data_IF_494708656822
#
_entry.id   IF_494708656822
#
_cell.length_a   1.000
_cell.length_b   1.000
_cell.length_c   1.000
_cell.angle_alpha   90.00
_cell.angle_beta   90.00
_cell.angle_gamma   90.00
#
_symmetry.space_group_name_H-M   'P 1'
#
loop_
_entity.id
_entity.type
_entity.pdbx_description
1 polymer ?
#
# COMPACT_ATOMS: atom_id res chain seq x y z
N UNK A 1 19.40 -29.50 -15.93
CA UNK A 1 18.17 -28.43 -15.25
C UNK A 1 17.24 -28.83 -17.06
N UNK A 2 15.72 -28.79 -16.58
CA UNK A 2 15.06 -29.11 -17.54
C UNK A 2 14.61 -27.68 -17.75
N UNK A 3 14.33 -27.46 -19.28
CA UNK A 3 14.37 -25.96 -19.93
C UNK A 3 12.89 -25.52 -19.39
N UNK A 4 11.78 -26.67 -19.26
CA UNK A 4 10.30 -26.08 -18.89
C UNK A 4 10.30 -25.66 -17.34
N UNK A 5 11.63 -26.10 -16.69
CA UNK A 5 11.46 -25.72 -15.09
C UNK A 5 12.00 -24.50 -14.98
N UNK A 6 12.90 -24.10 -15.43
CA UNK A 6 13.86 -22.68 -15.58
C UNK A 6 12.62 -21.68 -16.38
N UNK A 7 11.92 -21.52 -17.34
CA UNK A 7 10.90 -20.71 -17.91
C UNK A 7 9.74 -20.85 -16.89
N UNK A 8 9.17 -21.82 -16.43
CA UNK A 8 8.17 -21.76 -15.55
C UNK A 8 8.28 -20.84 -14.00
N UNK A 9 10.18 -20.72 -13.30
CA UNK A 9 10.55 -20.40 -12.13
C UNK A 9 11.06 -18.53 -12.99
N UNK A 10 11.08 -18.65 -14.20
CA UNK A 10 10.84 -16.97 -14.80
C UNK A 10 9.90 -16.47 -14.87
N UNK A 11 8.87 -17.56 -15.06
CA UNK A 11 7.36 -16.61 -15.32
C UNK A 11 6.60 -16.36 -13.87
N UNK A 12 7.17 -17.26 -12.94
CA UNK A 12 6.77 -16.65 -11.60
C UNK A 12 7.73 -15.73 -11.35
N UNK A 13 8.43 -15.38 -10.91
CA UNK A 13 9.31 -14.33 -10.89
C UNK A 13 8.98 -13.26 -11.21
N UNK A 14 8.32 -12.91 -12.32
CA UNK A 14 7.67 -11.62 -13.10
C UNK A 14 6.50 -11.31 -12.23
N UNK A 15 5.61 -12.22 -11.92
CA UNK A 15 4.61 -12.40 -10.64
C UNK A 15 4.91 -11.86 -9.86
N UNK A 16 5.56 -12.49 -9.16
CA UNK A 16 5.71 -12.46 -7.55
C UNK A 16 6.76 -11.27 -7.18
N UNK A 17 7.98 -11.13 -8.19
CA UNK A 17 9.47 -10.22 -8.15
C UNK A 17 9.23 -9.13 -9.35
N UNK A 18 8.25 -8.62 -9.73
CA UNK A 18 7.91 -7.59 -10.54
C UNK A 18 9.57 -6.67 -10.35
N UNK A 19 10.24 -5.59 -11.27
CA UNK A 19 10.37 -5.11 -11.43
C UNK A 19 10.01 -3.67 -9.97
N UNK A 20 10.82 -4.00 -9.20
CA UNK A 20 10.72 -3.27 -7.95
C UNK A 20 10.72 -1.30 -8.20
N UNK A 21 9.69 -0.75 -7.92
CA UNK A 21 10.25 0.43 -8.38
C UNK A 21 11.14 1.14 -7.15
N UNK A 22 12.09 1.44 -7.80
CA UNK A 22 12.84 2.27 -6.76
C UNK A 22 13.21 4.02 -7.10
N UNK A 23 12.99 4.91 -5.97
CA UNK A 23 12.72 6.37 -5.95
C UNK A 23 13.37 6.77 -4.67
N UNK A 24 13.39 8.10 -4.92
CA UNK A 24 14.40 9.04 -4.21
C UNK A 24 13.36 9.27 -3.34
N UNK A 25 13.46 9.39 -1.79
CA UNK A 25 12.14 10.00 -0.69
C UNK A 25 11.91 11.28 -1.12
N UNK A 26 12.60 12.47 -1.96
CA UNK A 26 12.40 13.55 -2.38
C UNK A 26 11.05 13.33 -3.19
N UNK A 27 10.49 12.37 -4.14
CA UNK A 27 9.87 12.42 -5.12
C UNK A 27 8.46 12.40 -3.97
N UNK A 28 8.61 12.54 -2.95
CA UNK A 28 6.88 12.08 -1.94
C UNK A 28 7.24 13.41 -1.84
N UNK A 29 8.10 14.55 -2.40
CA UNK A 29 7.31 15.89 -1.86
C UNK A 29 8.17 16.28 -0.77
N UNK A 30 7.88 17.93 -0.61
CA UNK A 30 8.78 18.23 1.24
C UNK A 30 7.59 17.79 2.19
N UNK A 31 8.56 17.51 3.29
CA UNK A 31 8.24 17.03 5.06
C UNK A 31 6.91 18.47 5.54
N UNK A 32 7.03 19.47 4.77
CA UNK A 32 5.80 20.20 4.98
C UNK A 32 5.31 21.33 3.51
N UNK A 33 4.26 20.75 3.25
CA UNK A 33 3.65 21.51 2.58
C UNK A 33 2.32 22.15 2.22
N UNK A 34 1.88 22.72 1.25
CA UNK A 34 0.37 23.65 1.52
C UNK A 34 -0.54 23.35 0.45
N UNK A 35 -1.79 22.69 0.58
CA UNK A 35 -2.94 22.62 -0.40
C UNK A 35 -3.96 23.59 0.29
N UNK A 36 -4.42 24.78 -0.52
CA UNK A 36 -5.28 25.56 -0.68
C UNK A 36 -4.83 26.60 0.88
N UNK A 37 -5.41 27.32 2.01
CA UNK A 37 -4.79 28.02 2.90
C UNK A 37 -4.90 26.90 4.11
N UNK A 38 -4.47 25.69 4.01
CA UNK A 38 -3.95 24.47 5.02
C UNK A 38 -2.73 24.20 4.68
N UNK A 39 -1.62 24.03 6.06
CA UNK A 39 -0.56 23.53 6.24
C UNK A 39 -0.68 21.84 6.38
N UNK A 40 0.16 20.99 5.99
CA UNK A 40 0.03 19.56 6.14
C UNK A 40 1.16 19.46 6.38
N UNK A 41 2.00 17.92 7.24
CA UNK A 41 3.30 17.27 7.51
C UNK A 41 3.16 16.18 6.72
N UNK A 42 4.52 15.61 6.32
CA UNK A 42 4.52 14.52 5.72
C UNK A 42 5.36 13.63 7.22
N UNK A 43 5.03 12.56 7.79
CA UNK A 43 5.89 12.13 8.77
C UNK A 43 6.02 10.84 8.03
N UNK A 44 7.55 10.34 8.01
CA UNK A 44 8.22 9.18 7.69
C UNK A 44 8.27 8.35 8.63
N UNK A 45 7.72 6.98 8.61
CA UNK A 45 7.88 5.67 9.98
C UNK A 45 8.44 4.77 9.59
N UNK A 46 8.86 4.34 10.46
CA UNK A 46 9.00 2.45 10.06
C UNK A 46 8.02 1.95 10.94
N UNK A 47 7.42 1.06 9.98
CA UNK A 47 6.92 -0.34 10.83
C UNK A 47 7.38 -1.75 10.67
N UNK A 48 7.33 -2.65 11.70
CA UNK A 48 8.33 -3.77 11.66
C UNK A 48 6.72 -4.52 11.62
N UNK A 49 6.63 -5.63 10.42
CA UNK A 49 5.70 -6.81 10.17
C UNK A 49 5.82 -8.09 11.15
N UNK A 50 5.02 -8.64 11.31
CA UNK A 50 4.58 -10.07 12.40
C UNK A 50 6.14 -11.01 11.33
N UNK A 51 6.87 -10.80 10.36
CA UNK A 51 7.52 -11.61 9.48
C UNK A 51 8.96 -11.00 9.56
N UNK A 52 9.23 -9.57 10.48
CA UNK A 52 9.90 -9.42 10.83
C UNK A 52 10.79 -7.75 9.72
N UNK A 53 9.88 -8.01 8.72
CA UNK A 53 10.44 -6.88 8.01
C UNK A 53 10.07 -5.82 8.08
N UNK A 54 10.94 -4.49 7.59
CA UNK A 54 10.62 -3.23 7.94
C UNK A 54 10.19 -2.69 6.92
N UNK A 55 9.12 -2.03 7.20
CA UNK A 55 8.31 -1.15 5.94
C UNK A 55 8.69 0.44 6.08
N UNK A 56 8.28 0.76 5.19
CA UNK A 56 8.87 2.33 4.91
C UNK A 56 7.38 3.11 4.89
N UNK A 57 6.97 3.89 5.85
CA UNK A 57 5.58 4.42 5.75
C UNK A 57 5.91 5.98 5.67
N UNK A 58 4.71 6.87 5.28
CA UNK A 58 4.92 8.05 5.32
C UNK A 58 2.76 8.45 5.92
N UNK A 59 3.20 8.85 6.74
CA UNK A 59 1.56 9.98 7.13
C UNK A 59 1.62 11.45 7.31
N UNK A 60 0.25 11.15 6.24
CA UNK A 60 0.42 12.64 5.80
C UNK A 60 -0.97 13.38 6.55
N UNK A 61 -0.42 14.73 7.17
CA UNK A 61 -1.75 14.91 8.19
C UNK A 61 -1.58 16.81 8.34
N UNK A 62 -3.09 17.18 8.94
CA UNK A 62 -2.62 18.73 8.93
C UNK A 62 -1.64 18.67 10.21
N UNK A 63 -0.77 19.77 10.22
CA UNK A 63 -0.35 20.38 11.09
C UNK A 63 -1.03 20.85 12.37
N UNK A 64 -0.35 20.44 13.59
CA UNK A 64 -0.96 20.87 14.96
C UNK A 64 -2.23 21.84 14.94
N UNK A 65 -1.46 22.69 14.68
CA UNK A 65 -2.39 24.41 14.56
C UNK A 65 -3.60 23.85 13.64
N UNK A 66 -3.82 23.43 12.52
CA UNK A 66 -4.55 23.26 11.27
C UNK A 66 -5.79 22.03 11.96
N UNK A 67 -5.11 21.34 12.76
CA UNK A 67 -5.65 20.14 13.10
C UNK A 67 -7.27 20.61 13.97
N UNK A 68 -8.34 20.33 12.95
CA UNK A 68 -9.86 20.56 14.00
C UNK A 68 -10.06 19.60 15.39
N UNK A 69 -9.54 18.87 15.52
CA UNK A 69 -9.83 17.69 16.62
C UNK A 69 -8.51 17.03 16.77
N UNK A 70 -8.13 16.42 18.07
CA UNK A 70 -7.11 15.12 18.15
C UNK A 70 -7.25 14.13 17.66
N UNK A 71 -8.61 13.45 16.95
CA UNK A 71 -8.40 12.25 16.08
C UNK A 71 -9.22 12.70 15.13
N UNK A 72 -8.30 12.22 13.84
CA UNK A 72 -8.60 13.15 12.99
C UNK A 72 -8.98 11.01 12.05
N UNK A 73 -9.63 10.96 11.18
CA UNK A 73 -10.08 9.73 10.23
C UNK A 73 -8.63 9.63 9.43
N UNK A 74 -8.54 7.77 9.05
CA UNK A 74 -7.30 8.13 8.00
C UNK A 74 -7.92 6.79 6.81
N UNK A 75 -6.76 7.38 5.72
CA UNK A 75 -7.22 6.36 4.75
C UNK A 75 -5.91 5.62 4.31
N UNK A 76 -5.65 4.39 4.62
CA UNK A 76 -4.65 3.60 4.52
C UNK A 76 -4.59 3.44 2.59
N UNK A 77 -3.06 4.00 1.93
CA UNK A 77 -3.60 3.67 0.73
C UNK A 77 -2.38 2.24 0.41
N UNK A 78 -3.00 1.45 -0.68
CA UNK A 78 -2.42 0.14 -0.31
C UNK A 78 -2.37 0.29 -1.94
N UNK A 79 -0.78 0.30 -2.61
CA UNK A 79 -0.43 0.00 -3.77
C UNK A 79 -0.83 -1.09 -4.59
N UNK A 80 -0.61 -1.25 -5.80
CA UNK A 80 -0.35 -2.01 -6.57
C UNK A 80 0.58 -3.02 -6.57
N UNK A 81 0.62 -4.19 -7.66
CA UNK A 81 1.82 -4.49 -8.04
C UNK A 81 2.73 -3.54 -8.39
N UNK A 82 3.92 -3.66 -8.76
CA UNK A 82 5.31 -2.63 -9.30
C UNK A 82 4.90 -1.43 -8.67
N UNK A 83 4.08 -1.13 -7.55
CA UNK A 83 3.86 0.11 -7.20
C UNK A 83 4.90 0.62 -5.74
N UNK A 84 4.41 1.82 -5.44
CA UNK A 84 5.11 2.12 -3.90
C UNK A 84 4.08 3.33 -3.47
N UNK A 85 4.52 3.93 -1.83
CA UNK A 85 3.55 4.90 -1.20
C UNK A 85 3.87 6.18 -2.20
N UNK A 86 4.50 6.68 -3.09
CA UNK A 86 4.14 7.53 -4.44
C UNK A 86 2.54 7.12 -5.24
N UNK A 87 2.09 6.42 -5.52
CA UNK A 87 1.01 6.33 -5.73
C UNK A 87 -0.27 6.87 -4.85
N UNK A 88 0.25 7.04 -3.52
CA UNK A 88 -0.87 7.63 -2.82
C UNK A 88 -0.94 9.11 -2.95
N UNK A 89 -0.07 9.92 -3.46
CA UNK A 89 -0.17 11.14 -3.96
C UNK A 89 -1.08 11.95 -4.04
N UNK A 90 -2.09 11.25 -5.34
CA UNK A 90 -3.01 11.87 -5.74
C UNK A 90 -4.29 11.54 -4.58
N UNK A 91 -4.07 10.56 -3.94
CA UNK A 91 -5.27 10.14 -2.57
C UNK A 91 -4.66 11.27 -1.44
N UNK A 92 -3.28 12.02 -1.03
CA UNK A 92 -3.15 12.93 -0.21
C UNK A 92 -3.66 14.39 -0.86
N UNK A 93 -3.63 14.40 -2.05
CA UNK A 93 -4.08 16.18 -2.94
C UNK A 93 -5.79 15.72 -2.21
N UNK A 94 -6.26 14.98 -2.77
CA UNK A 94 -7.98 14.35 -2.47
C UNK A 94 -8.44 14.71 -1.21
N UNK A 95 -7.91 13.83 -0.37
CA UNK A 95 -8.41 13.37 1.11
C UNK A 95 -8.01 14.41 2.18
N UNK A 96 -6.71 15.68 2.27
CA UNK A 96 -6.27 16.23 2.94
C UNK A 96 -7.06 17.02 3.54
N UNK A 97 -7.88 17.91 2.62
CA UNK A 97 -8.78 19.06 2.41
C UNK A 97 -9.69 18.88 2.90
N UNK A 98 -10.14 17.05 3.43
CA UNK A 98 -11.84 16.85 3.82
C UNK A 98 -11.88 16.72 5.51
N UNK A 99 -10.36 16.46 6.29
CA UNK A 99 -9.72 16.69 6.87
C UNK A 99 -9.70 15.18 7.02
N UNK A 100 -9.49 14.42 5.87
CA UNK A 100 -9.06 12.82 6.25
C UNK A 100 -7.49 12.88 5.84
N UNK A 101 -6.80 11.75 7.26
CA UNK A 101 -5.42 11.72 7.10
C UNK A 101 -5.31 10.62 6.23
N UNK A 102 -3.99 10.81 5.64
CA UNK A 102 -3.63 9.94 4.24
C UNK A 102 -2.03 9.09 5.15
N UNK A 103 -2.63 7.72 5.32
CA UNK A 103 -1.06 6.97 5.25
C UNK A 103 -0.94 5.94 4.28
N UNK A 104 0.22 6.21 3.74
CA UNK A 104 0.73 5.36 3.28
C UNK A 104 2.26 4.52 3.44
N UNK A 105 2.30 3.27 2.21
CA UNK A 105 3.19 2.29 3.07
C UNK A 105 3.85 1.47 1.70
N UNK A 106 5.40 1.43 1.70
CA UNK A 106 5.82 0.26 0.55
C UNK A 106 5.01 -0.83 0.89
N UNK A 107 4.83 -2.13 0.55
CA UNK A 107 4.32 -3.78 1.11
C UNK A 107 5.75 -3.94 0.78
N UNK A 108 6.21 -5.68 2.24
CA UNK A 108 7.29 -5.88 2.01
C UNK A 108 7.36 -6.11 0.32
N UNK A 109 8.91 -5.93 -0.19
CA UNK A 109 9.24 -6.62 -1.54
C UNK A 109 8.96 -5.32 -2.21
N UNK A 110 8.42 -4.41 -2.09
CA UNK A 110 8.53 -3.21 -2.48
C UNK A 110 8.80 -2.05 -2.73
N UNK A 111 8.90 -0.67 -3.05
CA UNK A 111 9.69 0.41 -2.82
C UNK A 111 10.86 0.08 -2.31
N UNK A 112 10.84 1.12 -1.62
CA UNK A 112 12.31 0.98 0.34
C UNK A 112 11.77 0.42 1.34
N UNK A 113 10.79 -0.38 1.21
CA UNK A 113 10.64 -1.97 2.28
C UNK A 113 11.68 -2.65 2.11
N UNK A 114 11.48 -3.38 3.61
CA UNK A 114 12.61 -4.58 3.35
C UNK A 114 11.68 -6.23 2.42
N UNK A 115 12.33 -6.75 2.17
CA UNK A 115 12.12 -8.31 1.60
C UNK A 115 11.97 -8.14 0.37
N UNK A 116 12.09 -9.15 -0.42
CA UNK A 116 11.98 -9.96 -1.94
C UNK A 116 11.33 -10.42 -2.81
N UNK A 117 9.94 -9.96 -2.12
CA UNK A 117 9.03 -10.81 -3.48
C UNK A 117 7.27 -10.15 -2.97
N UNK A 118 6.44 -10.11 -3.26
CA UNK A 118 4.88 -10.08 -3.09
C UNK A 118 4.55 -11.15 -3.39
N UNK A 119 3.16 -11.32 -2.52
CA UNK A 119 2.15 -12.30 -2.64
C UNK A 119 1.09 -11.76 -3.53
N UNK A 120 0.69 -10.68 -3.66
CA UNK A 120 -0.29 -10.37 -4.22
C UNK A 120 -1.65 -10.54 -3.69
N UNK A 121 -1.63 -10.36 -2.00
CA UNK A 121 -2.72 -9.97 -1.57
C UNK A 121 -2.18 -10.81 0.32
N UNK A 122 -1.41 -12.12 -0.10
CA UNK A 122 -1.20 -13.17 1.52
C UNK A 122 -0.40 -12.46 2.42
N UNK A 123 0.80 -12.42 2.38
CA UNK A 123 1.47 -11.87 3.06
C UNK A 123 1.24 -9.56 3.41
N UNK A 124 0.65 -9.66 2.01
CA UNK A 124 0.36 -8.29 1.98
C UNK A 124 -0.72 -7.63 3.16
N UNK A 125 -1.65 -8.83 3.37
CA UNK A 125 -2.78 -8.64 5.06
C UNK A 125 -1.94 -9.06 5.98
N UNK A 126 -0.61 -9.21 6.35
CA UNK A 126 0.16 -9.06 7.61
C UNK A 126 1.24 -8.03 7.41
N UNK A 127 1.51 -7.06 6.49
CA UNK A 127 2.20 -5.84 6.31
C UNK A 127 0.50 -4.83 6.76
N UNK A 128 -0.57 -4.86 6.09
CA UNK A 128 -1.85 -4.17 6.59
C UNK A 128 -1.90 -4.20 8.17
N UNK A 129 -2.04 -5.22 8.48
CA UNK A 129 -2.08 -5.80 10.12
C UNK A 129 -1.56 -4.30 11.24
N UNK A 130 -0.23 -5.09 10.74
CA UNK A 130 1.34 -4.12 11.13
C UNK A 130 1.09 -2.69 11.09
N UNK A 131 0.38 -1.94 9.96
CA UNK A 131 0.26 -0.68 10.10
C UNK A 131 -1.35 0.13 10.83
N UNK A 132 -2.39 -1.33 10.69
CA UNK A 132 -3.52 -0.88 11.41
C UNK A 132 -3.17 -0.75 12.73
N UNK A 133 -2.32 -1.81 13.67
CA UNK A 133 -1.91 -1.75 14.58
C UNK A 133 -1.26 -0.23 15.51
N UNK A 134 0.16 -0.06 14.56
CA UNK A 134 0.41 1.13 14.64
C UNK A 134 -0.31 2.21 15.11
N UNK A 135 -1.26 2.39 13.97
CA UNK A 135 -2.11 3.43 13.68
C UNK A 135 -3.16 3.89 15.17
N UNK A 136 -3.63 2.23 15.26
CA UNK A 136 -4.64 2.27 16.52
C UNK A 136 -3.79 2.31 17.49
N UNK A 137 -2.27 2.21 18.00
CA UNK A 137 -1.73 2.85 19.22
C UNK A 137 -1.38 4.19 19.03
N UNK A 138 -1.13 4.59 17.79
CA UNK A 138 -0.66 6.62 17.65
C UNK A 138 -1.86 7.46 18.77
N UNK A 139 -3.31 6.87 18.73
CA UNK A 139 -4.21 7.49 19.75
C UNK A 139 -4.61 8.84 18.70
N UNK A 140 -4.04 9.48 17.88
CA UNK A 140 -4.49 10.38 16.78
C UNK A 140 -5.87 9.92 15.68
N UNK A 141 -5.62 8.59 15.65
CA UNK A 141 -6.86 8.34 14.98
C UNK A 141 -8.23 7.98 15.13
N UNK A 142 -8.84 7.97 14.41
CA UNK A 142 -10.68 8.51 14.52
C UNK A 142 -11.33 6.64 14.12
N UNK A 143 -11.00 6.79 12.90
CA UNK A 143 -11.42 5.88 12.09
C UNK A 143 -10.64 5.53 10.62
N UNK A 144 -10.54 4.26 10.35
CA UNK A 144 -9.73 3.43 9.30
C UNK A 144 -10.03 3.31 8.25
N UNK A 145 -10.33 3.70 6.90
CA UNK A 145 -10.62 3.23 6.00
C UNK A 145 -9.44 3.05 5.09
N UNK A 146 -9.60 1.78 3.95
CA UNK A 146 -8.20 1.51 3.02
C UNK A 146 -8.99 1.69 1.65
N UNK A 147 -7.76 2.28 0.80
CA UNK A 147 -7.93 3.07 -0.57
C UNK A 147 -6.80 1.86 -1.14
N UNK A 148 -7.53 0.64 -1.75
CA UNK A 148 -6.27 0.03 -2.36
C UNK A 148 -6.44 -0.12 -3.52
N UNK A 149 -5.38 -0.17 -5.25
CA UNK A 149 -5.47 -0.49 -6.17
C UNK A 149 -4.86 -2.00 -6.14
N UNK A 150 -5.51 -2.70 -7.73
CA UNK A 150 -5.07 -4.02 -8.04
C UNK A 150 -4.62 -5.14 -6.70
N UNK A 151 -3.58 -5.09 -6.47
CA UNK A 151 -3.23 -5.98 -5.38
C UNK A 151 -3.40 -5.33 -3.73
N UNK A 152 -3.47 -4.19 -3.60
CA UNK A 152 -3.77 -3.66 -2.42
C UNK A 152 -5.18 -3.71 -2.11
N UNK A 153 -5.92 -3.58 -3.69
CA UNK A 153 -7.68 -3.49 -3.67
C UNK A 153 -8.02 -4.85 -2.54
N UNK A 154 -7.16 -6.03 -3.46
CA UNK A 154 -7.35 -7.43 -2.97
C UNK A 154 -7.11 -7.66 -1.32
N UNK A 155 -5.98 -6.99 -0.90
CA UNK A 155 -5.13 -6.82 0.62
C UNK A 155 -6.01 -6.23 1.12
N UNK A 156 -7.16 -4.83 0.58
CA UNK A 156 -7.87 -4.83 1.66
C UNK A 156 -8.99 -5.19 2.19
N UNK A 157 -9.61 -6.21 1.20
CA UNK A 157 -11.11 -6.94 1.06
C UNK A 157 -10.67 -7.86 1.81
N UNK A 158 -9.58 -8.74 1.56
CA UNK A 158 -8.78 -10.03 2.40
C UNK A 158 -8.96 -9.46 3.72
N UNK A 159 -7.83 -8.50 4.21
CA UNK A 159 -8.02 -8.01 5.66
C UNK A 159 -9.14 -8.11 6.33
N UNK A 160 -9.77 -7.02 5.65
CA UNK A 160 -11.31 -6.17 6.29
C UNK A 160 -12.02 -6.82 6.36
N UNK A 161 -11.91 -8.53 5.94
CA UNK A 161 -13.14 -9.65 5.57
C UNK A 161 -12.88 -10.29 6.79
N UNK A 162 -12.04 -9.80 8.30
CA UNK A 162 -11.61 -10.49 8.83
C UNK A 162 -11.27 -9.32 10.59
N UNK A 163 -11.41 -8.22 10.22
CA UNK A 163 -10.86 -7.14 10.75
C UNK A 163 -11.52 -5.83 10.91
N UNK A 164 -12.56 -6.05 11.55
CA UNK A 164 -13.82 -4.88 12.05
C UNK A 164 -13.44 -3.51 12.37
N UNK A 165 -12.04 -3.59 12.51
CA UNK A 165 -11.69 -2.16 12.94
C UNK A 165 -11.42 -1.02 11.44
N UNK A 166 -11.75 -2.04 10.13
CA UNK A 166 -11.91 -1.00 8.83
C UNK A 166 -13.33 -0.65 8.84
N UNK A 167 -13.41 0.68 8.65
CA UNK A 167 -14.58 1.38 8.57
C UNK A 167 -14.90 1.34 7.31
N UNK A 168 -14.36 1.58 5.88
CA UNK A 168 -14.27 1.43 4.99
C UNK A 168 -13.41 0.72 3.75
N UNK A 169 -14.07 0.46 2.79
CA UNK A 169 -12.46 -0.14 1.51
C UNK A 169 -12.66 0.91 -0.10
N UNK A 170 -12.38 1.63 -0.54
CA UNK A 170 -12.47 1.41 -2.02
C UNK A 170 -11.37 0.68 -2.31
N UNK A 171 -11.86 -0.40 -2.91
CA UNK A 171 -10.95 -1.12 -3.74
C UNK A 171 -11.14 -0.91 -5.70
N UNK A 172 -9.66 -0.27 -6.04
CA UNK A 172 -9.84 0.20 -7.42
C UNK A 172 -9.27 -1.36 -8.12
N UNK A 173 -9.88 -1.85 -8.90
CA UNK A 173 -9.07 -2.85 -10.46
C UNK A 173 -9.19 -4.22 -9.47
N UNK A 174 -9.62 -4.52 -8.18
CA UNK A 174 -8.83 -5.81 -7.97
C UNK A 174 -9.34 -7.10 -8.48
N UNK A 175 -8.74 -8.26 -8.39
CA UNK A 175 -9.02 -9.27 -9.36
C UNK A 175 -9.29 -10.44 -8.38
N UNK A 176 -10.52 -11.29 -8.69
CA UNK A 176 -11.69 -11.88 -8.23
C UNK A 176 -11.26 -13.76 -7.65
N UNK A 177 -9.85 -13.59 -8.51
CA UNK A 177 -9.27 -15.38 -8.36
C UNK A 177 -7.79 -14.75 -8.93
N UNK A 178 -6.80 -15.19 -8.03
CA UNK A 178 -5.47 -15.10 -8.67
C UNK A 178 -4.94 -16.73 -9.48
N UNK A 179 -6.06 -17.16 -9.27
CA UNK A 179 -5.79 -18.49 -10.67
C UNK A 179 -5.97 -17.89 -11.62
N UNK A 180 -7.37 -17.39 -11.58
CA UNK A 180 -7.80 -16.44 -13.54
C UNK A 180 -6.55 -15.89 -13.78
N UNK A 181 -5.96 -14.44 -12.84
CA UNK A 181 -5.14 -13.67 -13.56
C UNK A 181 -3.61 -14.87 -13.62
N UNK A 182 -3.38 -15.87 -13.25
CA UNK A 182 -2.10 -16.83 -13.72
C UNK A 182 -2.66 -17.41 -14.78
N UNK A 183 -3.83 -17.31 -14.86
CA UNK A 183 -4.20 -18.03 -16.51
C UNK A 183 -4.01 -17.15 -17.66
N UNK A 184 -4.89 -16.42 -17.44
CA UNK A 184 -4.64 -14.86 -18.18
C UNK A 184 -3.39 -14.31 -18.60
N UNK A 185 -2.16 -14.73 -17.96
CA UNK A 185 -1.11 -14.42 -17.86
C UNK A 185 -0.30 -15.40 -18.93
N UNK A 186 -0.80 -16.59 -18.57
CA UNK A 186 -0.04 -17.52 -19.58
C UNK A 186 -0.95 -17.81 -20.78
N UNK A 187 -1.83 -17.97 -21.36
CA UNK A 187 -2.87 -17.50 -22.06
C UNK A 187 -1.99 -16.30 -23.10
N UNK A 188 -2.10 -15.29 -22.69
CA UNK A 188 -1.34 -13.97 -23.26
C UNK A 188 0.04 -14.17 -23.52
N UNK A 189 1.04 -15.11 -22.68
CA UNK A 189 2.26 -15.49 -23.23
C UNK A 189 2.51 -16.40 -24.50
N UNK A 190 1.57 -16.79 -24.66
CA UNK A 190 1.12 -18.24 -25.71
C UNK A 190 0.62 -17.77 -26.98
N UNK A 191 0.53 -16.20 -27.05
CA UNK A 191 0.41 -15.26 -28.51
C UNK A 191 1.08 -14.77 -29.00
N UNK A 192 2.55 -14.77 -27.99
CA UNK A 192 3.49 -13.51 -28.58
C UNK A 192 4.33 -15.20 -28.69
N UNK A 193 4.73 -16.41 -29.18
CA UNK A 193 5.16 -17.45 -29.35
C UNK A 193 4.54 -17.91 -30.67
#
# INVERSE_FOLDING_TARGET
>A
MNRLSSAWEELCNLIIRPQRCRYDESFLGPKLFRIGEKVYERKDIEVMNPRGLTLKCSHFQPIEAHRPSVKLPVVIYLHGNCGSRLDALECVTALLPTNITVFAFDFSGSGLSEGDFVTLGYYECQDLAAVVDYLLLSKTVSRIGCWGRSMGAVTAIMYGSRDPSIGAIVADSPFASLHQVMMELVQGYRSWI
#
